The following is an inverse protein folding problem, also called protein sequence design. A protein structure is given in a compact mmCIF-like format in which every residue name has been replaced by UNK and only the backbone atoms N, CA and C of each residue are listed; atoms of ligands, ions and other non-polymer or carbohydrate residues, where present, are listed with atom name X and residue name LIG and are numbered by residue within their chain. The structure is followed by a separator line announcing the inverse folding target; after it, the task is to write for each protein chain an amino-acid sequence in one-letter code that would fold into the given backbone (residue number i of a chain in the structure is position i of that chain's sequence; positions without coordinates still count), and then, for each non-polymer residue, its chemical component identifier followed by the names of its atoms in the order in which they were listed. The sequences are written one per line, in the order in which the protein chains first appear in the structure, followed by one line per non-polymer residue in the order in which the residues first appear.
data_IF_642412528978
#
_entry.id   IF_642412528978
#
_cell.length_a   1.000
_cell.length_b   1.000
_cell.length_c   1.000
_cell.angle_alpha   90.00
_cell.angle_beta   90.00
_cell.angle_gamma   90.00
#
_symmetry.space_group_name_H-M   'P 1'
#
loop_
_entity.id
_entity.type
_entity.pdbx_description
1 polymer ?
#
# COMPACT_ATOMS: atom_id res chain seq x y z
N UNK A 1 30.48 22.32 12.77
CA UNK A 1 28.84 21.56 13.72
C UNK A 1 29.31 20.89 14.64
N UNK A 2 29.14 20.69 15.74
CA UNK A 2 29.18 19.67 16.59
C UNK A 2 28.04 18.54 16.28
N UNK A 3 28.15 17.55 15.70
CA UNK A 3 26.98 16.82 15.05
C UNK A 3 26.22 16.13 16.33
N UNK A 4 26.88 16.17 17.77
CA UNK A 4 26.54 15.68 19.06
C UNK A 4 25.40 16.25 20.00
N UNK A 5 25.10 18.15 19.05
CA UNK A 5 23.90 18.92 19.44
C UNK A 5 22.62 18.61 18.35
N UNK A 6 22.94 18.04 17.69
CA UNK A 6 21.87 18.07 16.53
C UNK A 6 20.50 16.66 16.66
N UNK A 7 19.64 16.97 17.22
CA UNK A 7 18.59 16.42 17.32
C UNK A 7 17.46 16.93 16.07
N UNK A 8 17.24 16.08 15.62
CA UNK A 8 16.28 16.19 14.20
C UNK A 8 14.80 16.65 14.55
N UNK A 9 13.91 17.16 13.94
CA UNK A 9 13.17 17.79 14.24
C UNK A 9 12.57 18.19 15.89
N UNK A 10 13.65 18.24 16.38
CA UNK A 10 13.22 18.80 17.97
C UNK A 10 14.66 20.57 18.07
N UNK A 11 15.75 19.82 17.48
CA UNK A 11 16.48 21.54 17.72
C UNK A 11 16.79 22.01 16.54
N UNK A 12 16.85 20.88 15.29
CA UNK A 12 17.04 21.35 13.81
C UNK A 12 16.15 20.45 13.16
N UNK A 13 15.84 21.05 11.82
CA UNK A 13 15.24 20.39 10.57
C UNK A 13 16.53 20.00 9.75
N UNK A 14 16.33 18.64 9.32
CA UNK A 14 17.52 18.12 8.28
C UNK A 14 16.88 18.31 6.96
N UNK A 15 18.21 18.70 5.88
CA UNK A 15 17.59 19.12 5.10
C UNK A 15 18.53 18.91 3.66
N UNK A 16 17.95 18.39 2.39
CA UNK A 16 18.51 17.75 1.26
C UNK A 16 19.01 19.40 0.40
N UNK A 17 19.82 19.85 0.61
CA UNK A 17 20.02 20.80 -0.25
C UNK A 17 21.13 20.82 -1.80
N UNK A 18 20.97 21.34 -2.85
CA UNK A 18 21.55 21.43 -3.92
C UNK A 18 22.66 22.45 -3.62
N UNK A 19 24.01 21.74 -3.71
CA UNK A 19 25.12 22.85 -3.62
C UNK A 19 25.60 23.44 -4.53
N UNK A 20 25.69 25.03 -4.36
CA UNK A 20 25.50 26.18 -5.19
C UNK A 20 27.25 25.96 -6.04
N UNK A 21 26.74 26.58 -7.39
CA UNK A 21 27.83 25.83 -8.31
C UNK A 21 28.59 24.65 -8.80
N UNK A 22 28.04 23.64 -7.75
CA UNK A 22 28.16 22.52 -7.87
C UNK A 22 26.99 21.20 -8.59
N UNK A 23 27.51 20.45 -9.25
CA UNK A 23 26.09 19.18 -9.93
C UNK A 23 26.30 18.14 -8.39
N UNK A 24 26.08 18.49 -6.70
CA UNK A 24 26.07 17.55 -6.26
C UNK A 24 25.09 18.20 -5.29
N UNK A 25 24.85 17.09 -4.25
CA UNK A 25 23.57 16.97 -3.37
C UNK A 25 24.18 17.05 -1.95
N UNK A 26 23.98 17.84 -0.86
CA UNK A 26 24.21 17.62 0.49
C UNK A 26 23.39 17.74 1.40
N UNK A 27 23.26 16.99 2.53
CA UNK A 27 22.60 17.02 3.98
C UNK A 27 23.59 18.28 4.61
N UNK A 28 21.87 19.08 4.98
CA UNK A 28 22.44 20.56 5.75
C UNK A 28 21.77 20.15 7.19
N UNK A 29 21.57 21.38 8.07
CA UNK A 29 20.62 21.37 9.25
C UNK A 29 20.34 22.76 9.37
N UNK A 30 19.04 22.92 9.57
CA UNK A 30 18.60 23.97 9.62
C UNK A 30 18.29 24.48 11.13
N UNK A 31 18.34 25.10 12.38
CA UNK A 31 18.19 25.10 13.52
C UNK A 31 17.06 25.75 13.48
N UNK A 32 15.79 25.38 14.44
CA UNK A 32 14.33 25.23 14.76
C UNK A 32 14.59 26.63 16.17
N UNK A 33 14.15 27.93 15.50
CA UNK A 33 14.42 28.77 16.57
C UNK A 33 12.77 29.61 16.94
N UNK A 34 12.49 29.90 17.89
CA UNK A 34 11.20 29.97 17.91
C UNK A 34 10.97 31.88 18.39
N UNK A 35 10.45 32.47 17.54
CA UNK A 35 10.61 34.16 16.79
C UNK A 35 10.11 34.91 18.53
N UNK A 36 9.20 34.42 19.14
CA UNK A 36 8.46 35.01 20.11
C UNK A 36 8.82 34.71 21.54
N UNK A 37 9.67 34.26 22.01
CA UNK A 37 10.44 33.50 22.83
C UNK A 37 10.03 34.59 23.92
N UNK A 38 10.27 35.49 24.07
CA UNK A 38 9.83 36.81 24.90
C UNK A 38 8.25 36.75 25.80
N UNK A 39 7.41 36.44 24.66
CA UNK A 39 6.55 36.44 24.87
C UNK A 39 5.53 35.28 25.54
N UNK A 40 6.38 34.29 25.11
CA UNK A 40 6.01 32.48 26.03
C UNK A 40 6.61 32.58 27.03
N UNK A 41 7.79 33.72 27.59
CA UNK A 41 8.28 33.60 29.06
C UNK A 41 7.23 34.64 29.81
N UNK A 42 6.76 35.34 28.95
CA UNK A 42 5.61 36.74 29.60
C UNK A 42 4.42 35.65 30.08
N UNK A 43 4.07 34.51 28.76
CA UNK A 43 3.02 33.84 29.61
C UNK A 43 3.46 32.97 30.53
N UNK A 44 4.66 32.81 30.79
CA UNK A 44 4.82 31.49 31.88
C UNK A 44 4.74 32.57 33.09
N UNK A 45 5.35 33.66 33.21
CA UNK A 45 5.30 34.82 34.46
C UNK A 45 3.66 34.46 34.83
N UNK A 46 2.57 34.97 34.11
CA UNK A 46 1.08 35.35 33.81
C UNK A 46 0.72 33.61 34.72
N UNK A 47 1.38 32.52 33.95
CA UNK A 47 0.66 31.38 35.06
C UNK A 47 1.06 31.18 36.28
N UNK A 48 1.80 31.95 36.68
CA UNK A 48 2.74 31.77 37.97
C UNK A 48 2.69 32.52 39.02
N UNK A 49 1.90 33.41 38.68
CA UNK A 49 1.30 34.98 39.29
C UNK A 49 -0.57 34.63 39.57
N UNK A 50 -0.46 34.36 40.77
CA UNK A 50 -1.78 34.12 41.66
C UNK A 50 -3.17 35.54 41.28
N UNK A 51 -2.46 36.40 40.92
CA UNK A 51 -3.54 37.79 40.87
C UNK A 51 -3.68 37.52 38.96
N UNK A 52 -3.56 36.61 38.23
CA UNK A 52 -3.89 36.76 36.78
C UNK A 52 -4.84 35.08 36.61
N UNK A 53 -5.89 35.54 36.22
CA UNK A 53 -7.14 34.22 36.17
C UNK A 53 -6.51 33.63 34.45
N UNK A 54 -6.97 32.34 33.85
CA UNK A 54 -6.74 31.46 32.57
C UNK A 54 -7.39 32.71 32.02
N UNK A 55 -8.54 33.30 31.70
CA UNK A 55 -9.29 33.99 31.12
C UNK A 55 -7.77 35.65 30.63
N UNK A 56 -7.39 36.35 31.73
CA UNK A 56 -6.31 37.13 31.13
C UNK A 56 -5.02 36.52 30.14
N UNK A 57 -4.95 35.24 30.48
CA UNK A 57 -4.04 34.48 29.78
C UNK A 57 -4.30 34.67 28.59
N UNK A 58 -6.04 33.89 28.12
CA UNK A 58 -6.49 33.81 26.59
C UNK A 58 -6.38 34.86 25.69
N UNK A 59 -6.88 36.41 26.59
CA UNK A 59 -6.91 37.63 25.81
C UNK A 59 -5.33 38.19 25.63
N UNK A 60 -4.57 37.75 26.58
CA UNK A 60 -3.22 37.65 26.20
C UNK A 60 -2.60 37.13 24.74
N UNK A 61 -2.62 36.06 25.02
CA UNK A 61 -2.46 34.96 23.50
C UNK A 61 -3.31 35.37 22.58
N UNK A 62 -4.36 35.53 22.27
CA UNK A 62 -5.44 36.38 21.48
C UNK A 62 -4.68 37.57 20.65
N UNK A 63 -4.24 38.57 21.57
CA UNK A 63 -3.68 39.43 21.55
C UNK A 63 -2.01 39.94 20.76
N UNK A 64 -1.72 38.69 20.87
CA UNK A 64 -0.19 38.74 21.01
C UNK A 64 0.17 37.58 19.48
N UNK A 65 1.72 37.52 19.07
CA UNK A 65 2.14 36.89 17.77
C UNK A 65 1.68 35.25 18.41
N UNK A 66 1.57 34.95 19.95
CA UNK A 66 1.01 33.56 20.75
C UNK A 66 0.24 32.94 19.78
N UNK A 67 -1.09 34.12 19.17
CA UNK A 67 -2.63 33.24 18.75
C UNK A 67 -1.84 32.49 17.80
N UNK A 68 -0.68 32.44 16.96
CA UNK A 68 -1.16 31.26 16.12
C UNK A 68 -0.41 29.98 16.15
N UNK A 69 -0.10 29.91 17.91
CA UNK A 69 -0.53 28.79 18.50
C UNK A 69 -1.54 27.69 18.86
N UNK A 70 -2.88 28.68 18.77
CA UNK A 70 -4.20 28.46 18.76
C UNK A 70 -4.57 27.35 17.93
N UNK A 71 -4.07 27.70 16.18
CA UNK A 71 -4.35 27.05 15.66
C UNK A 71 -4.15 25.76 15.66
N UNK A 72 -5.00 24.95 14.74
CA UNK A 72 -4.75 23.17 14.14
C UNK A 72 -2.74 23.34 13.71
N UNK A 73 -2.32 22.13 14.04
CA UNK A 73 -1.09 21.96 13.49
C UNK A 73 -1.23 20.54 12.88
N UNK A 74 -0.47 19.82 11.84
CA UNK A 74 -0.09 18.37 10.80
C UNK A 74 0.67 18.40 12.12
N UNK A 75 0.95 17.91 13.12
CA UNK A 75 2.00 16.96 13.91
C UNK A 75 1.46 15.55 14.78
N UNK A 76 2.91 14.85 14.53
CA UNK A 76 2.70 13.62 15.15
C UNK A 76 3.95 13.49 16.15
N UNK A 77 3.10 13.61 17.28
CA UNK A 77 4.43 13.71 18.00
C UNK A 77 4.91 12.45 18.93
N UNK A 78 4.38 10.89 18.26
CA UNK A 78 5.19 9.96 18.79
C UNK A 78 5.13 8.92 16.98
N UNK A 79 6.14 9.08 16.33
CA UNK A 79 6.05 8.70 15.37
C UNK A 79 5.21 7.11 14.64
N UNK A 80 5.35 6.41 15.66
CA UNK A 80 4.54 5.06 16.21
C UNK A 80 3.14 4.95 16.83
N UNK A 81 2.81 6.19 16.86
CA UNK A 81 1.30 5.77 18.06
C UNK A 81 0.29 6.34 17.04
N UNK A 82 -1.07 5.99 16.93
CA UNK A 82 -2.04 6.23 16.58
C UNK A 82 -2.86 7.66 16.73
N UNK A 83 -3.67 7.85 16.03
CA UNK A 83 -4.81 8.98 16.21
C UNK A 83 -3.96 10.18 16.62
N UNK A 84 -3.31 10.86 15.85
CA UNK A 84 -2.38 12.01 16.31
C UNK A 84 -3.06 12.90 15.43
N UNK A 85 -3.28 14.51 15.80
CA UNK A 85 -2.74 15.43 15.24
C UNK A 85 -3.09 16.42 16.14
N UNK A 86 -2.68 17.70 15.86
CA UNK A 86 -2.96 19.08 17.46
C UNK A 86 -4.20 19.74 16.89
N UNK A 87 -5.06 19.29 17.17
CA UNK A 87 -6.55 20.45 16.83
C UNK A 87 -6.14 22.02 17.20
N UNK A 88 -7.18 23.05 16.70
CA UNK A 88 -7.10 24.10 17.16
C UNK A 88 -7.59 24.70 18.55
N UNK A 89 -6.96 24.85 19.23
CA UNK A 89 -7.47 25.08 21.06
C UNK A 89 -8.65 25.62 21.03
N UNK A 90 -9.89 24.70 21.69
CA UNK A 90 -10.71 25.17 22.54
C UNK A 90 -9.95 26.38 23.58
N UNK A 91 -11.02 27.28 23.72
CA UNK A 91 -10.81 28.56 24.92
C UNK A 91 -11.77 28.02 25.52
N UNK A 92 -10.87 28.20 27.02
CA UNK A 92 -11.85 28.22 28.50
C UNK A 92 -13.01 29.22 28.25
N UNK A 93 -14.02 28.45 28.84
CA UNK A 93 -15.84 29.45 28.58
C UNK A 93 -15.29 30.41 30.39
N UNK A 94 -15.69 31.68 29.85
CA UNK A 94 -16.28 32.82 31.05
C UNK A 94 -17.06 31.78 31.81
N UNK A 95 -18.30 31.42 31.69
CA UNK A 95 -19.57 30.93 31.93
C UNK A 95 -19.22 29.96 32.77
N UNK A 96 -18.64 28.80 32.48
CA UNK A 96 -17.65 27.65 33.24
C UNK A 96 -16.64 27.85 33.85
N UNK A 97 -15.89 28.91 33.95
CA UNK A 97 -14.76 28.68 34.68
C UNK A 97 -15.34 29.61 36.29
N UNK A 98 -16.18 30.90 35.80
CA UNK A 98 -16.89 31.49 36.93
C UNK A 98 -17.77 30.52 37.59
N UNK A 99 -18.43 29.77 37.11
CA UNK A 99 -19.44 29.10 37.75
C UNK A 99 -18.79 27.89 38.73
N UNK A 100 -17.40 27.59 38.48
CA UNK A 100 -16.86 26.51 38.96
C UNK A 100 -15.93 27.60 40.17
N UNK A 101 -15.56 28.97 40.21
CA UNK A 101 -15.32 29.70 41.04
C UNK A 101 -16.70 29.87 42.46
N UNK A 102 -17.56 30.13 41.68
CA UNK A 102 -18.84 30.50 42.78
C UNK A 102 -18.59 29.12 43.25
N UNK A 103 -18.60 28.21 42.93
CA UNK A 103 -18.86 26.94 43.61
C UNK A 103 -17.76 26.63 45.02
N UNK A 104 -16.47 26.85 44.64
CA UNK A 104 -16.01 27.24 45.96
C UNK A 104 -16.17 28.13 46.96
N UNK A 105 -16.70 29.40 46.73
CA UNK A 105 -16.75 30.05 47.41
C UNK A 105 -17.67 30.16 47.94
N UNK A 106 -19.15 29.63 47.42
CA UNK A 106 -20.29 29.05 48.59
C UNK A 106 -20.27 28.12 49.15
N UNK A 107 -19.09 26.89 48.92
CA UNK A 107 -18.21 26.03 50.23
C UNK A 107 -17.59 26.57 50.88
N UNK A 108 -16.67 27.83 51.30
CA UNK A 108 -16.05 28.28 51.69
C UNK A 108 -14.14 27.77 51.25
N UNK A 109 -14.50 26.74 50.53
CA UNK A 109 -12.95 25.95 49.97
C UNK A 109 -11.74 27.13 49.51
N UNK A 110 -11.53 28.03 50.13
CA UNK A 110 -10.59 28.94 49.59
C UNK A 110 -9.22 28.52 48.93
N UNK A 111 -8.61 27.24 49.59
CA UNK A 111 -7.78 26.18 48.98
C UNK A 111 -7.85 25.92 47.60
N UNK A 112 -8.80 25.12 47.59
CA UNK A 112 -9.37 24.39 46.75
C UNK A 112 -9.99 25.20 45.53
N UNK A 113 -10.16 26.43 45.65
CA UNK A 113 -10.31 27.27 44.55
C UNK A 113 -8.86 27.94 44.06
N UNK A 114 -8.04 28.28 44.98
CA UNK A 114 -6.38 28.40 44.45
C UNK A 114 -6.09 27.69 43.85
N UNK A 115 -6.30 25.95 44.39
CA UNK A 115 -5.41 25.21 43.57
C UNK A 115 -6.46 24.91 42.17
N UNK A 116 -7.53 24.77 41.79
CA UNK A 116 -8.43 25.02 40.83
C UNK A 116 -8.12 25.92 39.63
N UNK A 117 -7.66 27.88 40.35
CA UNK A 117 -7.48 28.43 39.28
C UNK A 117 -5.84 28.10 38.83
N UNK A 118 -4.91 27.96 39.63
CA UNK A 118 -3.43 27.53 39.30
C UNK A 118 -3.30 26.60 38.37
N UNK A 119 -3.99 25.67 38.32
CA UNK A 119 -4.32 23.99 37.54
C UNK A 119 -4.80 24.77 36.11
N UNK A 120 -5.41 25.51 36.09
CA UNK A 120 -6.48 26.07 35.00
C UNK A 120 -5.13 26.77 34.10
N UNK A 121 -4.46 27.80 34.93
CA UNK A 121 -3.58 28.51 34.48
C UNK A 121 -2.78 27.91 33.69
N UNK A 122 -1.61 26.65 34.65
CA UNK A 122 -0.68 25.73 34.51
C UNK A 122 -0.94 24.69 32.88
N UNK A 123 -2.56 24.09 32.97
CA UNK A 123 -2.96 23.66 31.25
C UNK A 123 -2.45 24.13 30.48
N UNK A 124 -3.30 25.66 30.92
CA UNK A 124 -3.32 26.59 29.37
C UNK A 124 -2.27 26.61 28.78
N UNK A 125 -0.94 27.40 29.66
CA UNK A 125 0.58 27.02 29.73
C UNK A 125 1.07 25.83 29.11
N UNK A 126 0.87 25.06 29.47
CA UNK A 126 1.30 24.03 29.17
C UNK A 126 0.76 23.79 27.51
N UNK A 127 -0.41 23.75 26.86
CA UNK A 127 -1.09 23.45 26.25
C UNK A 127 -0.48 24.28 24.80
N UNK A 128 -0.12 25.68 25.33
CA UNK A 128 0.39 26.79 24.34
C UNK A 128 2.22 26.43 23.92
N UNK A 129 2.50 26.27 25.39
CA UNK A 129 4.19 25.69 25.20
C UNK A 129 4.34 24.29 24.22
N UNK A 130 3.41 23.44 24.20
CA UNK A 130 3.61 22.12 23.48
C UNK A 130 3.04 22.19 21.98
N UNK A 131 3.03 23.80 21.78
CA UNK A 131 2.47 24.08 20.51
C UNK A 131 3.35 24.33 19.65
N UNK A 132 4.80 25.14 20.45
CA UNK A 132 5.75 25.59 19.97
C UNK A 132 6.29 25.07 18.79
N UNK A 133 6.75 23.50 19.19
CA UNK A 133 7.51 22.69 17.97
C UNK A 133 7.00 22.49 16.73
N UNK A 134 5.57 21.86 17.12
CA UNK A 134 4.94 22.11 15.62
C UNK A 134 4.92 23.25 14.99
N UNK A 135 4.58 24.34 15.29
CA UNK A 135 5.04 25.68 14.78
C UNK A 135 5.81 26.44 14.71
N UNK A 136 7.06 25.72 15.32
CA UNK A 136 8.80 26.04 14.78
C UNK A 136 8.97 25.30 13.43
N UNK A 137 8.27 23.77 12.97
CA UNK A 137 8.32 22.97 12.26
C UNK A 137 7.43 23.31 11.01
N UNK A 138 6.46 23.75 11.40
CA UNK A 138 6.00 24.53 9.93
C UNK A 138 5.76 25.31 9.47
N UNK A 139 6.20 26.54 10.36
CA UNK A 139 6.81 27.82 9.65
C UNK A 139 8.50 27.60 8.89
N UNK A 140 9.29 26.84 9.39
CA UNK A 140 10.61 26.85 8.93
C UNK A 140 10.65 25.87 7.59
N UNK A 141 9.57 24.99 7.58
CA UNK A 141 9.12 24.02 6.50
C UNK A 141 8.41 24.84 5.42
N UNK A 142 7.48 26.24 5.68
CA UNK A 142 7.12 27.15 4.81
C UNK A 142 8.24 27.50 4.09
N UNK A 143 9.05 28.47 5.51
CA UNK A 143 10.17 28.88 4.26
C UNK A 143 11.20 28.33 3.60
N UNK A 144 11.54 27.24 4.18
CA UNK A 144 12.83 26.32 3.25
C UNK A 144 11.81 25.81 1.59
N UNK A 145 10.67 25.47 1.99
CA UNK A 145 9.90 25.25 0.75
C UNK A 145 9.73 26.37 -0.42
N UNK A 146 10.16 27.99 -0.09
CA UNK A 146 10.15 28.95 -1.14
C UNK A 146 12.10 28.96 -1.23
N UNK A 147 12.61 28.11 -0.32
CA UNK A 147 14.39 28.28 -1.27
C UNK A 147 14.43 26.96 -2.53
N UNK A 148 15.09 27.39 -3.28
CA UNK A 148 14.99 26.51 -4.66
C UNK A 148 15.88 25.80 -4.17
N UNK A 149 17.67 26.34 -3.46
CA UNK A 149 18.42 24.86 -3.31
C UNK A 149 17.90 23.90 -2.32
N UNK A 150 16.42 23.89 -1.55
CA UNK A 150 16.08 22.95 -0.87
C UNK A 150 15.38 22.21 -1.98
N UNK A 151 15.78 20.61 -1.65
CA UNK A 151 15.11 19.53 -2.48
C UNK A 151 14.20 18.82 -1.22
N UNK A 152 14.37 18.64 -0.15
CA UNK A 152 13.98 18.01 0.52
C UNK A 152 14.21 18.49 1.80
N UNK A 153 13.06 18.17 3.07
CA UNK A 153 13.30 18.48 4.60
C UNK A 153 12.37 17.95 5.46
N UNK A 154 13.28 17.16 6.63
CA UNK A 154 12.71 16.28 7.82
C UNK A 154 11.12 16.64 7.93
N UNK A 155 10.42 15.92 8.38
CA UNK A 155 8.91 16.38 8.83
C UNK A 155 8.50 15.05 10.03
N UNK A 156 7.46 16.00 10.69
CA UNK A 156 7.13 15.12 11.68
C UNK A 156 4.88 15.18 11.72
N UNK A 157 4.83 15.37 10.47
CA UNK A 157 3.36 15.35 9.83
C UNK A 157 2.89 14.17 9.84
N UNK A 158 1.69 13.76 9.84
CA UNK A 158 0.54 12.62 10.18
C UNK A 158 0.00 11.78 8.74
N UNK A 159 0.41 10.85 8.87
CA UNK A 159 -0.02 10.19 7.77
C UNK A 159 0.69 9.88 6.45
N UNK A 160 -0.06 9.73 5.46
CA UNK A 160 0.77 9.80 4.20
C UNK A 160 1.15 11.09 3.58
N UNK A 161 2.41 11.08 3.99
CA UNK A 161 3.72 12.19 3.56
C UNK A 161 4.18 11.87 2.28
N UNK A 162 4.03 11.80 0.78
CA UNK A 162 4.66 11.31 -0.12
C UNK A 162 4.75 11.62 -1.25
N UNK A 163 4.86 13.67 -1.08
CA UNK A 163 5.63 14.19 -2.03
C UNK A 163 6.95 13.79 -2.95
N UNK A 164 6.74 13.51 -3.84
CA UNK A 164 7.64 12.84 -4.93
C UNK A 164 8.56 13.98 -5.76
N UNK A 165 9.73 14.18 -5.36
CA UNK A 165 10.36 14.88 -5.44
C UNK A 165 11.95 14.87 -6.56
N UNK A 166 12.10 15.75 -7.71
CA UNK A 166 13.35 15.28 -8.46
C UNK A 166 14.88 16.03 -8.25
N UNK A 167 15.75 14.75 -7.75
CA UNK A 167 16.84 15.64 -7.93
C UNK A 167 17.95 16.12 -9.05
N UNK A 168 17.08 15.75 -10.18
CA UNK A 168 17.56 16.19 -11.76
C UNK A 168 16.52 15.27 -12.25
N UNK A 169 16.70 15.79 -13.96
CA UNK A 169 15.95 14.96 -14.50
C UNK A 169 15.92 13.26 -14.80
N UNK A 170 17.23 12.88 -14.40
CA UNK A 170 17.17 11.63 -14.28
C UNK A 170 16.78 10.59 -12.79
N UNK A 171 16.57 11.49 -12.05
CA UNK A 171 16.70 10.86 -10.31
C UNK A 171 15.34 11.76 -9.83
N UNK A 172 14.48 10.45 -9.46
CA UNK A 172 12.98 11.02 -8.84
C UNK A 172 13.43 10.25 -7.31
N UNK A 173 12.73 10.91 -6.11
CA UNK A 173 12.92 10.45 -5.13
C UNK A 173 11.25 10.31 -3.82
N UNK A 174 10.85 9.36 -3.62
CA UNK A 174 9.81 9.48 -2.45
C UNK A 174 10.23 8.93 -1.47
N UNK A 175 10.04 9.87 -0.14
CA UNK A 175 10.24 9.84 0.57
C UNK A 175 8.79 9.02 1.74
N UNK A 176 8.29 8.26 1.63
CA UNK A 176 7.34 7.38 1.74
C UNK A 176 7.00 7.39 3.58
N UNK A 177 6.30 8.33 4.03
CA UNK A 177 6.17 8.23 5.44
C UNK A 177 5.12 7.77 5.92
N UNK A 178 4.13 7.02 7.28
CA UNK A 178 2.90 6.92 7.12
C UNK A 178 2.89 7.22 8.81
N UNK A 179 3.10 8.20 9.32
CA UNK A 179 3.87 8.52 10.49
C UNK A 179 1.94 8.60 11.01
N UNK A 180 2.17 7.93 12.71
CA UNK A 180 0.66 8.43 13.60
C UNK A 180 -0.10 7.10 13.41
N UNK A 181 -0.32 6.39 12.84
CA UNK A 181 -0.77 4.91 12.81
C UNK A 181 -0.21 3.52 12.99
N UNK A 182 -0.03 3.71 14.42
CA UNK A 182 0.03 2.66 14.97
C UNK A 182 1.35 1.50 14.63
N UNK A 183 0.93 -0.06 14.62
CA UNK A 183 1.34 -1.02 14.15
C UNK A 183 1.63 -0.99 12.06
N UNK A 184 1.06 -0.16 11.86
CA UNK A 184 0.69 0.41 10.26
C UNK A 184 1.51 1.65 9.84
N UNK A 185 2.87 2.21 10.91
CA UNK A 185 3.16 3.46 10.75
C UNK A 185 4.59 2.98 10.02
N UNK A 186 5.25 3.68 8.82
CA UNK A 186 6.49 3.24 8.44
C UNK A 186 7.45 4.50 7.73
N UNK A 187 8.35 4.16 7.62
CA UNK A 187 9.64 5.28 6.71
C UNK A 187 10.22 4.53 5.65
N UNK A 188 9.95 4.77 4.37
CA UNK A 188 10.51 4.04 3.52
C UNK A 188 11.08 5.12 2.56
N UNK A 189 12.46 4.78 2.10
CA UNK A 189 12.77 5.42 0.55
C UNK A 189 12.63 4.72 -0.74
N UNK A 190 11.94 5.49 -1.41
CA UNK A 190 12.06 5.08 -3.33
C UNK A 190 12.76 5.71 -3.98
N UNK A 191 13.93 4.70 -4.62
CA UNK A 191 14.16 5.87 -5.53
C UNK A 191 14.12 5.41 -6.93
N UNK A 192 14.14 6.02 -7.97
CA UNK A 192 13.80 6.20 -9.36
C UNK A 192 15.31 6.47 -9.92
N UNK A 193 15.65 6.02 -11.27
CA UNK A 193 16.76 6.20 -12.04
C UNK A 193 16.23 6.14 -13.58
N UNK A 194 16.12 7.11 -14.38
CA UNK A 194 16.06 7.36 -15.49
C UNK A 194 14.49 6.41 -15.93
N UNK A 195 13.75 6.37 -14.55
CA UNK A 195 12.46 6.10 -14.76
C UNK A 195 12.24 4.71 -14.11
N UNK A 196 13.25 3.91 -14.11
CA UNK A 196 13.49 2.46 -13.56
C UNK A 196 14.01 2.60 -12.07
N UNK A 197 12.42 1.64 -11.22
CA UNK A 197 12.92 1.69 -9.85
C UNK A 197 13.75 0.82 -9.46
N UNK A 198 14.40 1.35 -8.67
CA UNK A 198 15.34 0.96 -7.70
C UNK A 198 14.76 -0.13 -6.67
N UNK A 199 14.12 -0.56 -6.39
CA UNK A 199 13.33 -1.55 -5.56
C UNK A 199 13.49 -2.78 -4.95
N UNK A 200 14.16 -3.14 -4.61
CA UNK A 200 14.41 -4.52 -4.55
C UNK A 200 14.08 -5.21 -3.40
N UNK A 201 13.30 -4.05 -2.09
CA UNK A 201 12.21 -5.06 -1.26
C UNK A 201 11.17 -4.64 -1.11
N UNK A 202 10.12 -5.58 -0.94
CA UNK A 202 8.67 -5.14 -0.60
C UNK A 202 8.25 -5.38 1.02
N UNK A 203 7.08 -4.90 1.62
CA UNK A 203 6.62 -5.21 2.57
C UNK A 203 4.85 -5.04 2.34
N UNK A 204 4.11 -6.16 3.33
CA UNK A 204 2.91 -5.92 2.95
C UNK A 204 2.71 -4.76 4.67
N UNK A 205 1.56 -4.15 4.23
CA UNK A 205 1.41 -2.76 5.36
C UNK A 205 -0.26 -3.86 5.70
N UNK A 206 -0.66 -4.10 6.98
CA UNK A 206 -1.50 -4.57 7.27
C UNK A 206 -2.71 -3.32 7.89
N UNK A 207 -4.14 -2.58 7.57
CA UNK A 207 -4.37 -1.63 8.11
C UNK A 207 -6.23 -2.38 8.88
N UNK A 208 -5.48 -3.18 10.40
CA UNK A 208 -6.72 -3.84 10.32
C UNK A 208 -7.73 -2.94 11.05
N UNK A 209 -7.79 -1.51 10.83
CA UNK A 209 -9.11 -0.99 11.35
C UNK A 209 -10.17 -0.76 10.17
N UNK A 210 -9.62 -0.98 9.41
CA UNK A 210 -9.53 -0.99 7.99
C UNK A 210 -10.41 -1.88 6.88
N UNK A 211 -9.72 -2.98 7.70
CA UNK A 211 -9.87 -4.17 6.36
C UNK A 211 -9.11 -4.27 5.58
N UNK A 212 -7.92 -4.01 5.59
CA UNK A 212 -7.18 -3.25 4.08
C UNK A 212 -5.80 -3.51 4.17
N UNK A 213 -5.32 -3.44 2.95
CA UNK A 213 -3.99 -3.93 2.86
C UNK A 213 -3.15 -3.07 1.59
N UNK A 214 -1.69 -3.15 2.04
CA UNK A 214 -1.18 -2.68 0.78
C UNK A 214 0.27 -3.50 0.60
N UNK A 215 0.89 -3.51 -0.28
CA UNK A 215 2.57 -3.96 -1.11
C UNK A 215 3.19 -2.71 -1.00
N UNK A 216 3.95 -2.53 -0.09
CA UNK A 216 4.90 -0.97 -0.54
C UNK A 216 6.18 -1.63 -0.94
N UNK A 217 6.94 -1.49 -1.92
CA UNK A 217 7.91 -1.82 -2.90
C UNK A 217 9.13 -0.51 -2.33
N UNK A 218 10.00 -0.99 -2.39
CA UNK A 218 11.28 0.51 -1.49
C UNK A 218 12.69 0.06 -1.92
N UNK A 219 13.60 1.27 -1.78
CA UNK A 219 14.83 1.31 -2.33
C UNK A 219 15.53 0.63 -0.24
N UNK A 220 14.64 1.19 0.29
CA UNK A 220 15.28 1.22 1.79
C UNK A 220 14.25 1.68 3.09
N UNK A 221 14.21 0.84 4.20
CA UNK A 221 13.64 1.17 5.10
C UNK A 221 13.94 1.57 6.45
N UNK A 222 13.75 2.23 6.85
CA UNK A 222 14.10 3.03 8.46
C UNK A 222 13.75 2.70 9.50
N UNK A 223 14.12 3.01 10.63
CA UNK A 223 13.21 3.33 11.91
C UNK A 223 12.12 4.21 11.61
N UNK A 224 11.20 4.33 12.80
CA UNK A 224 10.42 5.70 13.22
C UNK A 224 10.98 6.06 14.46
N UNK A 225 11.94 6.92 14.07
CA UNK A 225 12.76 7.66 15.14
C UNK A 225 13.44 8.92 13.69
N UNK A 226 13.49 10.03 14.86
CA UNK A 226 13.52 11.47 14.02
C UNK A 226 15.22 11.63 13.47
N UNK A 227 16.19 10.80 13.87
CA UNK A 227 17.39 11.12 13.30
C UNK A 227 18.10 9.99 12.30
N UNK A 228 16.78 9.27 11.45
CA UNK A 228 16.56 7.99 10.71
C UNK A 228 16.52 9.05 9.45
N UNK A 229 16.50 10.11 9.60
CA UNK A 229 16.12 11.30 8.38
C UNK A 229 17.50 11.91 8.23
N UNK A 230 18.03 11.83 8.82
CA UNK A 230 19.72 11.31 8.90
C UNK A 230 20.45 11.32 7.62
N UNK A 231 20.11 9.75 8.10
CA UNK A 231 20.54 8.53 7.48
C UNK A 231 20.01 8.44 6.06
N UNK A 232 18.69 9.08 6.20
CA UNK A 232 17.72 8.72 4.62
C UNK A 232 17.84 9.72 4.00
N UNK A 233 18.58 11.05 3.93
CA UNK A 233 18.71 12.03 2.89
C UNK A 233 20.56 12.12 3.04
N UNK A 234 21.13 11.35 3.95
CA UNK A 234 23.11 11.30 3.19
C UNK A 234 22.95 9.75 2.53
N UNK A 235 22.18 9.01 2.68
CA UNK A 235 21.91 7.67 1.72
C UNK A 235 21.14 8.28 0.11
N UNK A 236 20.93 9.40 0.20
CA UNK A 236 19.85 10.13 -1.19
C UNK A 236 21.10 10.79 -1.38
N UNK A 237 22.00 11.52 -1.22
CA UNK A 237 22.80 12.94 -1.39
C UNK A 237 23.65 12.06 -2.22
N UNK A 238 24.03 10.39 -1.16
CA UNK A 238 25.26 9.87 -1.72
C UNK A 238 25.15 8.69 -3.41
N UNK A 239 23.23 8.53 -3.48
CA UNK A 239 23.16 7.64 -4.85
C UNK A 239 22.73 8.85 -5.73
N UNK A 240 22.55 10.62 -5.33
CA UNK A 240 22.55 11.06 -6.83
C UNK A 240 23.94 11.62 -7.11
N UNK A 241 25.08 11.60 -5.97
CA UNK A 241 26.22 11.83 -5.98
C UNK A 241 26.65 10.95 -7.15
N UNK A 242 27.02 10.18 -6.68
CA UNK A 242 27.01 8.47 -7.27
C UNK A 242 26.60 8.65 -8.63
N UNK A 243 25.86 8.65 -8.94
CA UNK A 243 24.84 8.78 -10.09
C UNK A 243 25.62 9.69 -10.92
N UNK A 244 25.63 11.20 -10.27
CA UNK A 244 26.57 12.25 -11.30
C UNK A 244 27.50 12.03 -11.90
N UNK A 245 28.46 11.38 -10.40
CA UNK A 245 30.24 11.74 -10.69
C UNK A 245 30.34 9.87 -11.79
N UNK A 246 29.71 9.07 -11.60
CA UNK A 246 29.78 8.10 -12.60
C UNK A 246 28.72 7.15 -12.65
N UNK A 247 28.02 7.62 -13.89
CA UNK A 247 26.47 7.18 -14.26
C UNK A 247 26.57 5.87 -14.49
N UNK A 248 27.81 4.96 -15.04
CA UNK A 248 28.14 3.91 -16.05
C UNK A 248 28.07 2.87 -14.89
N UNK A 249 28.97 3.57 -13.68
CA UNK A 249 29.49 2.37 -12.38
C UNK A 249 27.73 2.49 -11.88
N UNK A 250 27.27 3.21 -11.30
CA UNK A 250 25.91 3.58 -10.14
C UNK A 250 24.93 2.91 -11.52
N UNK A 251 24.71 2.63 -12.38
CA UNK A 251 23.91 1.95 -13.00
C UNK A 251 24.23 0.34 -13.07
N UNK A 252 25.82 -0.34 -13.13
CA UNK A 252 25.93 -1.02 -13.06
C UNK A 252 25.41 -1.88 -11.50
N UNK A 253 25.90 -0.92 -10.71
CA UNK A 253 25.57 -1.74 -9.19
C UNK A 253 24.61 -1.77 -9.06
N UNK A 254 23.52 -0.64 -8.99
CA UNK A 254 22.35 -0.84 -8.31
C UNK A 254 20.89 -0.90 -9.40
N UNK A 255 21.46 -0.96 -10.76
CA UNK A 255 20.28 -1.62 -11.84
C UNK A 255 21.13 -3.08 -12.24
N UNK A 256 21.98 -3.27 -13.28
CA UNK A 256 22.15 -4.20 -14.06
C UNK A 256 22.38 -5.65 -13.37
N UNK A 257 23.14 -4.94 -11.78
CA UNK A 257 23.17 -6.63 -11.28
C UNK A 257 21.74 -7.02 -10.74
N UNK A 258 20.87 -6.43 -10.38
CA UNK A 258 19.35 -6.93 -10.52
C UNK A 258 18.66 -7.51 -11.62
N UNK A 259 19.02 -6.87 -12.81
CA UNK A 259 18.43 -7.26 -14.09
C UNK A 259 19.60 -8.46 -14.46
N UNK A 260 20.71 -8.93 -13.61
CA UNK A 260 21.32 -10.36 -14.38
C UNK A 260 20.94 -11.16 -13.16
N UNK A 261 20.11 -11.12 -12.03
CA UNK A 261 19.55 -12.10 -10.74
C UNK A 261 17.99 -12.30 -12.23
N UNK A 262 17.50 -11.17 -12.62
CA UNK A 262 15.87 -11.07 -13.33
C UNK A 262 16.34 -12.40 -14.19
N UNK A 263 17.16 -11.92 -15.58
CA UNK A 263 17.49 -12.64 -16.51
C UNK A 263 18.13 -14.31 -16.24
N UNK A 264 19.22 -14.25 -15.38
CA UNK A 264 19.19 -15.63 -15.09
C UNK A 264 18.07 -16.37 -14.33
N UNK A 265 17.38 -15.89 -13.82
CA UNK A 265 15.94 -16.40 -13.19
C UNK A 265 15.35 -16.97 -14.36
N UNK A 266 15.16 -16.52 -15.50
CA UNK A 266 14.04 -16.14 -16.87
C UNK A 266 14.49 -17.28 -17.22
N UNK A 267 16.04 -17.60 -17.89
CA UNK A 267 17.43 -18.71 -18.04
C UNK A 267 16.63 -20.07 -17.94
N UNK A 268 17.28 -19.56 -16.16
CA UNK A 268 16.88 -21.16 -15.12
C UNK A 268 15.09 -21.89 -15.85
N UNK A 269 14.11 -20.85 -15.74
CA UNK A 269 13.07 -21.33 -15.87
C UNK A 269 12.13 -21.56 -17.26
N UNK A 270 13.29 -21.05 -18.23
CA UNK A 270 12.86 -21.44 -19.62
C UNK A 270 12.89 -23.19 -19.84
N UNK A 271 13.89 -23.59 -19.89
CA UNK A 271 14.02 -24.90 -19.89
C UNK A 271 13.55 -25.94 -18.79
N UNK A 272 13.38 -25.78 -17.69
CA UNK A 272 12.43 -26.65 -17.03
C UNK A 272 11.67 -26.61 -16.86
N UNK A 273 11.20 -28.01 -16.83
CA UNK A 273 10.08 -29.28 -16.31
C UNK A 273 9.16 -28.94 -15.39
N UNK A 274 9.73 -28.19 -14.02
CA UNK A 274 9.03 -28.14 -12.81
C UNK A 274 9.81 -27.07 -12.23
N UNK A 275 9.17 -26.04 -11.53
CA UNK A 275 9.37 -25.12 -10.59
C UNK A 275 8.92 -25.17 -8.72
N UNK A 276 10.17 -25.24 -8.34
CA UNK A 276 9.91 -24.93 -6.83
C UNK A 276 9.75 -23.65 -6.26
N UNK A 277 8.37 -23.44 -5.69
CA UNK A 277 8.07 -22.17 -5.67
C UNK A 277 7.80 -21.84 -4.07
N UNK A 278 7.70 -21.28 -3.33
CA UNK A 278 7.57 -20.87 -1.91
C UNK A 278 6.43 -20.49 -1.85
N UNK A 279 5.42 -20.79 -1.07
CA UNK A 279 3.47 -20.68 -1.10
C UNK A 279 3.22 -19.31 -0.84
N UNK A 280 3.71 -18.63 -0.18
CA UNK A 280 3.85 -17.29 0.07
C UNK A 280 5.20 -17.20 1.59
N UNK A 281 5.84 -15.88 1.82
CA UNK A 281 7.22 -15.43 3.16
C UNK A 281 6.12 -15.95 4.16
N UNK A 282 4.98 -16.09 4.21
CA UNK A 282 4.15 -16.26 5.57
C UNK A 282 3.70 -17.75 5.98
N UNK A 283 3.90 -18.40 4.92
CA UNK A 283 3.63 -19.92 4.68
C UNK A 283 4.99 -20.57 3.93
N UNK A 284 5.57 -20.84 4.51
CA UNK A 284 7.38 -21.75 3.69
C UNK A 284 6.96 -22.73 2.94
N UNK A 285 5.79 -23.54 3.15
CA UNK A 285 5.59 -24.76 2.69
C UNK A 285 6.07 -24.11 0.83
N UNK A 286 6.62 -25.45 0.33
CA UNK A 286 7.00 -25.30 -1.11
C UNK A 286 5.71 -26.34 -1.81
N UNK A 287 5.67 -24.98 -2.79
CA UNK A 287 4.41 -25.54 -4.15
C UNK A 287 5.86 -26.04 -5.37
N UNK A 288 5.15 -27.36 -5.71
CA UNK A 288 5.97 -27.53 -7.36
C UNK A 288 4.49 -27.40 -8.19
N UNK A 289 5.46 -26.43 -8.87
CA UNK A 289 4.86 -25.87 -10.62
C UNK A 289 4.72 -26.90 -11.38
N UNK A 290 3.89 -27.73 -11.83
CA UNK A 290 4.56 -28.63 -13.16
C UNK A 290 3.62 -28.82 -14.33
N UNK A 291 4.02 -29.07 -15.52
CA UNK A 291 2.52 -29.32 -16.55
C UNK A 291 2.05 -28.25 -16.92
N UNK A 292 0.33 -28.18 -16.87
CA UNK A 292 -0.04 -26.73 -17.68
C UNK A 292 0.65 -25.75 -17.20
N UNK A 293 0.34 -25.67 -15.51
CA UNK A 293 0.76 -24.45 -14.51
C UNK A 293 2.19 -24.33 -14.54
N UNK A 294 3.34 -25.07 -15.30
CA UNK A 294 4.95 -24.11 -15.63
C UNK A 294 4.59 -23.77 -17.27
N UNK A 295 4.01 -24.14 -17.81
CA UNK A 295 3.37 -23.63 -19.13
C UNK A 295 3.00 -22.18 -18.97
N UNK A 296 1.95 -21.79 -18.30
CA UNK A 296 1.40 -20.50 -17.63
C UNK A 296 2.21 -19.72 -16.83
N UNK A 297 3.30 -20.28 -16.01
CA UNK A 297 4.27 -19.93 -15.07
C UNK A 297 5.92 -19.17 -15.95
N UNK A 298 5.87 -20.24 -16.86
CA UNK A 298 6.68 -19.59 -18.37
C UNK A 298 5.97 -18.13 -19.17
N UNK A 299 5.24 -18.65 -19.69
CA UNK A 299 4.74 -17.51 -20.41
C UNK A 299 4.51 -16.21 -19.85
N UNK A 300 4.00 -16.26 -18.90
CA UNK A 300 4.26 -15.29 -17.84
C UNK A 300 5.00 -14.20 -17.44
N UNK A 301 6.17 -15.20 -16.77
CA UNK A 301 7.41 -14.84 -16.40
C UNK A 301 8.41 -14.26 -18.00
N UNK A 302 8.12 -14.89 -18.55
CA UNK A 302 8.97 -15.16 -19.45
C UNK A 302 8.72 -13.80 -20.44
N UNK A 303 7.69 -13.58 -20.90
CA UNK A 303 6.35 -12.89 -21.45
C UNK A 303 6.38 -11.28 -21.24
N UNK A 304 6.06 -11.30 -19.56
CA UNK A 304 6.11 -10.52 -19.12
C UNK A 304 7.15 -9.69 -19.10
N UNK A 305 8.44 -9.92 -19.06
CA UNK A 305 9.74 -9.08 -19.03
C UNK A 305 10.10 -8.59 -20.31
N UNK A 306 9.43 -8.86 -21.38
CA UNK A 306 8.90 -7.56 -22.58
C UNK A 306 8.79 -6.16 -22.33
N UNK A 307 8.24 -6.17 -21.19
CA UNK A 307 7.72 -4.96 -20.55
C UNK A 307 8.50 -3.81 -20.20
N UNK A 308 9.87 -4.53 -20.11
CA UNK A 308 10.86 -4.45 -19.54
C UNK A 308 11.94 -3.51 -20.14
N UNK A 309 11.99 -4.10 -21.22
CA UNK A 309 13.05 -3.47 -22.72
C UNK A 309 12.99 -2.04 -22.34
N UNK A 310 11.98 -1.23 -23.01
CA UNK A 310 11.70 0.36 -23.35
C UNK A 310 13.00 0.75 -21.68
N UNK A 311 12.37 0.29 -20.58
CA UNK A 311 12.84 1.30 -19.27
C UNK A 311 14.63 0.82 -19.71
N UNK A 312 15.35 -0.60 -19.86
CA UNK A 312 16.51 -0.87 -19.99
C UNK A 312 17.28 -0.01 -21.02
N UNK A 313 16.48 0.30 -21.88
CA UNK A 313 16.44 1.32 -23.27
C UNK A 313 17.41 2.69 -23.16
N UNK A 314 16.44 3.06 -21.58
CA UNK A 314 17.16 4.27 -21.46
C UNK A 314 18.17 4.44 -20.55
N UNK A 315 19.03 3.35 -20.81
CA UNK A 315 20.16 2.96 -19.93
C UNK A 315 21.52 3.15 -21.07
N UNK A 316 20.99 2.89 -22.05
CA UNK A 316 21.90 2.66 -23.40
C UNK A 316 22.85 3.86 -23.71
N UNK A 317 22.93 5.10 -23.35
CA UNK A 317 23.61 5.89 -23.85
C UNK A 317 24.29 6.19 -22.26
N UNK A 318 24.30 5.54 -21.54
CA UNK A 318 25.17 5.35 -20.30
C UNK A 318 26.27 3.95 -20.12
N UNK A 319 25.65 2.69 -20.61
CA UNK A 319 26.11 1.82 -20.37
C UNK A 319 26.08 1.10 -21.69
N UNK A 320 26.72 -0.08 -22.09
CA UNK A 320 26.91 -0.68 -23.77
C UNK A 320 26.10 -2.17 -23.39
N UNK A 321 26.20 -2.14 -21.85
CA UNK A 321 25.78 -3.84 -21.22
C UNK A 321 24.41 -3.90 -21.71
N UNK A 322 23.58 -2.63 -21.68
CA UNK A 322 22.01 -3.06 -22.47
C UNK A 322 21.67 -3.61 -22.90
N UNK A 323 22.31 -4.06 -24.36
CA UNK A 323 22.04 -4.77 -25.44
C UNK A 323 22.60 -6.15 -25.05
N UNK A 324 23.27 -6.23 -24.39
CA UNK A 324 23.54 -7.71 -23.90
C UNK A 324 22.14 -8.22 -23.02
N UNK A 325 22.03 -7.28 -22.36
CA UNK A 325 20.54 -7.90 -21.54
C UNK A 325 19.38 -8.16 -22.04
N UNK A 326 18.88 -7.51 -23.06
CA UNK A 326 18.04 -7.38 -24.02
C UNK A 326 17.85 -8.39 -24.86
N UNK A 327 18.97 -8.73 -25.06
CA UNK A 327 19.43 -10.08 -26.10
C UNK A 327 19.05 -11.10 -25.86
N UNK A 328 19.35 -11.65 -24.33
CA UNK A 328 18.92 -12.45 -23.36
C UNK A 328 17.29 -12.90 -23.11
N UNK A 329 16.82 -11.36 -22.86
CA UNK A 329 15.32 -11.76 -22.63
C UNK A 329 14.54 -12.13 -23.68
N UNK A 330 15.36 -11.33 -25.03
CA UNK A 330 14.33 -12.08 -25.87
C UNK A 330 15.03 -13.47 -26.41
N UNK A 331 15.91 -13.97 -26.32
CA UNK A 331 16.63 -15.27 -26.61
C UNK A 331 15.43 -16.16 -25.68
N UNK A 332 15.61 -15.69 -24.21
CA UNK A 332 14.38 -16.57 -23.54
C UNK A 332 12.96 -16.33 -24.05
N UNK A 333 12.80 -15.68 -24.87
CA UNK A 333 11.45 -15.33 -25.14
C UNK A 333 11.31 -16.14 -26.61
N UNK A 334 12.16 -16.18 -27.18
CA UNK A 334 12.22 -17.02 -28.72
C UNK A 334 11.96 -18.47 -28.55
N UNK A 335 13.00 -18.81 -27.00
CA UNK A 335 13.21 -20.16 -27.10
C UNK A 335 11.76 -20.88 -26.11
N UNK A 336 11.02 -20.19 -25.84
CA UNK A 336 9.27 -20.89 -25.65
C UNK A 336 8.32 -20.51 -26.42
N UNK A 337 8.35 -19.96 -27.51
CA UNK A 337 6.87 -19.35 -28.41
C UNK A 337 6.71 -21.05 -28.87
N UNK A 338 7.95 -22.62 -29.24
CA UNK A 338 7.31 -23.59 -30.16
C UNK A 338 6.97 -24.62 -28.89
N UNK A 339 6.95 -24.45 -27.46
CA UNK A 339 6.37 -24.83 -26.43
C UNK A 339 5.03 -24.67 -26.40
N UNK A 340 4.73 -22.97 -25.93
CA UNK A 340 3.50 -22.63 -25.99
C UNK A 340 2.28 -22.75 -27.09
N UNK A 341 2.88 -22.97 -28.67
CA UNK A 341 2.22 -23.07 -29.46
C UNK A 341 1.55 -24.60 -29.49
N UNK A 342 3.09 -25.66 -29.34
CA UNK A 342 2.53 -27.10 -28.63
C UNK A 342 1.49 -27.31 -27.51
N UNK A 343 1.56 -26.32 -26.75
CA UNK A 343 0.83 -26.34 -25.93
C UNK A 343 -0.77 -25.98 -25.74
N UNK A 344 -1.05 -24.62 -26.78
CA UNK A 344 -2.35 -24.33 -27.44
C UNK A 344 -3.13 -25.37 -28.30
N UNK A 345 -2.21 -26.12 -29.12
CA UNK A 345 -2.38 -27.02 -29.84
C UNK A 345 -3.05 -28.24 -29.20
N UNK A 346 -2.17 -29.03 -28.87
CA UNK A 346 -2.73 -30.05 -28.13
C UNK A 346 -3.97 -30.06 -26.65
N UNK A 347 -3.95 -28.67 -26.19
CA UNK A 347 -5.45 -27.86 -25.62
C UNK A 347 -6.29 -27.65 -25.85
N UNK A 348 -6.41 -27.51 -27.44
CA UNK A 348 -7.39 -27.20 -28.69
C UNK A 348 -8.40 -28.38 -28.58
N UNK A 349 -7.26 -29.55 -29.11
CA UNK A 349 -7.49 -30.86 -29.34
C UNK A 349 -8.27 -31.66 -28.13
N UNK A 350 -7.44 -31.21 -26.93
CA UNK A 350 -8.44 -31.84 -25.52
C UNK A 350 -9.93 -31.19 -25.50
N UNK A 351 -9.62 -29.94 -26.37
CA UNK A 351 -10.96 -29.01 -25.77
C UNK A 351 -11.78 -29.52 -27.14
N UNK A 352 -11.52 -29.73 -28.26
CA UNK A 352 -12.50 -30.50 -28.87
C UNK A 352 -13.03 -31.80 -28.51
N UNK A 353 -12.24 -32.61 -28.03
CA UNK A 353 -12.86 -34.25 -27.35
C UNK A 353 -13.80 -33.77 -26.40
N UNK A 354 -13.42 -32.40 -25.19
CA UNK A 354 -14.62 -32.38 -24.22
C UNK A 354 -15.97 -32.18 -24.88
N UNK A 355 -15.73 -30.94 -26.01
CA UNK A 355 -16.88 -30.41 -26.57
C UNK A 355 -17.34 -31.44 -26.85
N UNK A 356 -17.31 -32.75 -27.81
CA UNK A 356 -17.67 -33.62 -28.43
C UNK A 356 -18.33 -34.75 -26.90
N UNK A 357 -18.05 -34.87 -25.80
CA UNK A 357 -18.27 -35.65 -25.22
C UNK A 357 -19.46 -34.77 -24.25
N UNK A 358 -19.66 -33.33 -24.06
CA UNK A 358 -20.51 -32.37 -23.63
C UNK A 358 -21.95 -32.51 -24.65
N UNK A 359 -21.52 -32.55 -26.10
CA UNK A 359 -22.79 -32.70 -27.27
C UNK A 359 -23.41 -34.04 -26.84
N UNK A 360 -22.49 -35.19 -26.45
CA UNK A 360 -23.32 -36.48 -26.17
C UNK A 360 -24.02 -36.23 -25.00
N UNK A 361 -23.53 -35.90 -23.93
CA UNK A 361 -24.32 -35.91 -22.64
C UNK A 361 -25.49 -34.53 -22.75
N UNK A 362 -25.12 -33.36 -23.43
CA UNK A 362 -26.61 -32.73 -23.59
C UNK A 362 -28.33 -32.83 -23.47
N UNK A 363 -28.15 -33.83 -24.17
CA UNK A 363 -29.57 -34.00 -24.06
C UNK A 363 -30.16 -34.99 -23.23
N UNK A 364 -29.09 -36.03 -22.57
CA UNK A 364 -29.84 -36.22 -20.73
C UNK A 364 -29.66 -35.04 -19.98
N UNK A 365 -28.62 -34.41 -19.92
CA UNK A 365 -29.13 -32.73 -19.02
C UNK A 365 -30.02 -32.21 -19.12
N UNK A 366 -30.23 -31.59 -20.60
CA UNK A 366 -31.87 -31.15 -20.93
C UNK A 366 -33.01 -31.97 -20.78
N UNK A 367 -32.99 -33.10 -20.42
CA UNK A 367 -34.08 -33.89 -20.12
C UNK A 367 -34.16 -33.77 -18.39
N UNK A 368 -33.59 -33.54 -18.15
CA UNK A 368 -33.52 -33.89 -16.35
C UNK A 368 -33.61 -32.14 -15.92
N UNK A 369 -33.02 -31.00 -16.35
CA UNK A 369 -32.94 -30.07 -16.03
C UNK A 369 -33.95 -29.15 -16.10
N UNK A 370 -34.96 -28.87 -16.92
CA UNK A 370 -36.14 -28.91 -17.14
C UNK A 370 -37.15 -29.27 -15.89
N UNK A 371 -37.28 -30.52 -15.74
CA UNK A 371 -37.77 -31.09 -14.77
C UNK A 371 -37.57 -30.70 -13.42
N UNK A 372 -35.92 -30.30 -13.21
CA UNK A 372 -35.55 -30.44 -11.80
C UNK A 372 -35.68 -28.77 -11.36
N UNK A 373 -35.58 -27.89 -12.52
CA UNK A 373 -36.66 -26.71 -12.42
C UNK A 373 -37.76 -26.42 -12.02
N UNK A 374 -38.86 -27.66 -12.66
CA UNK A 374 -40.23 -27.70 -12.03
C UNK A 374 -40.04 -27.74 -10.32
N UNK A 375 -39.80 -29.37 -10.50
CA UNK A 375 -39.89 -29.95 -9.05
C UNK A 375 -38.84 -28.82 -7.72
N UNK A 376 -37.66 -27.79 -7.95
CA UNK A 376 -37.39 -26.83 -7.37
C UNK A 376 -38.12 -25.51 -6.92
N UNK A 377 -39.02 -25.61 -8.29
CA UNK A 377 -40.02 -24.35 -7.85
C UNK A 377 -41.26 -25.15 -6.92
N UNK A 378 -41.65 -26.31 -6.82
CA UNK A 378 -42.82 -26.62 -6.21
C UNK A 378 -42.11 -26.85 -5.11
N UNK A 379 -41.14 -27.21 -4.72
CA UNK A 379 -40.13 -27.45 -3.50
C UNK A 379 -40.50 -25.95 -2.79
N UNK A 380 -39.95 -24.92 -3.66
CA UNK A 380 -39.83 -23.11 -2.77
C UNK A 380 -41.18 -22.98 -2.55
N UNK A 381 -42.21 -22.84 -3.59
CA UNK A 381 -44.09 -22.96 -3.18
C UNK A 381 -44.40 -23.97 -1.81
N UNK A 382 -44.32 -25.03 -1.76
CA UNK A 382 -44.43 -25.59 -0.39
C UNK A 382 -43.51 -25.18 0.69
N UNK A 383 -42.82 -24.83 0.23
CA UNK A 383 -41.78 -24.45 1.61
C UNK A 383 -42.12 -23.32 2.01
N UNK A 384 -42.58 -22.44 0.86
CA UNK A 384 -42.94 -20.64 1.48
C UNK A 384 -44.78 -20.86 1.86
N UNK A 385 -45.77 -22.08 1.25
CA UNK A 385 -46.91 -22.57 1.88
C UNK A 385 -46.67 -22.84 3.78
N UNK A 386 -45.68 -23.65 3.88
CA UNK A 386 -45.28 -24.49 5.58
C UNK A 386 -45.17 -22.73 6.05
N UNK A 387 -44.11 -22.20 5.30
CA UNK A 387 -43.72 -20.61 6.44
C UNK A 387 -45.23 -19.67 6.73
N UNK A 388 -45.96 -19.82 6.33
CA UNK A 388 -47.31 -19.27 6.74
C UNK A 388 -48.27 -19.96 7.57
N UNK A 389 -48.09 -21.44 7.79
CA UNK A 389 -48.60 -21.89 8.93
C UNK A 389 -48.61 -21.77 10.16
N UNK A 390 -49.62 -21.75 11.19
CA UNK A 390 -49.01 -20.76 12.52
C UNK A 390 -48.70 -21.53 13.37
N UNK A 391 -48.28 -22.83 13.05
CA UNK A 391 -47.53 -23.93 13.91
C UNK A 391 -45.65 -23.85 13.45
N UNK A 392 -45.57 -23.20 11.86
CA UNK A 392 -44.38 -22.85 11.65
C UNK A 392 -43.61 -21.59 11.57
N UNK A 393 -44.51 -20.49 11.57
CA UNK A 393 -44.42 -18.99 11.89
C UNK A 393 -43.00 -18.45 12.55
N UNK A 394 -42.66 -19.17 13.39
CA UNK A 394 -41.77 -18.86 14.75
C UNK A 394 -40.54 -19.79 14.78
N UNK A 395 -40.60 -20.88 13.62
CA UNK A 395 -39.47 -21.84 13.52
C UNK A 395 -38.30 -21.56 12.62
N UNK A 396 -37.19 -22.00 12.89
CA UNK A 396 -36.03 -21.53 12.11
C UNK A 396 -36.73 -22.31 10.81
N UNK A 397 -35.52 -21.98 9.96
CA UNK A 397 -35.36 -22.36 8.72
C UNK A 397 -35.23 -23.29 8.06
N UNK A 398 -34.17 -24.44 8.70
CA UNK A 398 -34.15 -25.62 8.66
C UNK A 398 -35.02 -26.66 9.44
N UNK A 399 -35.64 -26.15 10.69
CA UNK A 399 -36.99 -26.96 10.84
C UNK A 399 -38.45 -26.79 9.62
N UNK A 400 -38.11 -25.35 9.21
CA UNK A 400 -39.37 -25.35 7.47
C UNK A 400 -38.68 -26.28 6.75
N UNK A 401 -37.62 -26.16 6.52
CA UNK A 401 -36.91 -26.88 5.31
C UNK A 401 -37.20 -28.90 5.74
N UNK A 402 -36.72 -29.33 6.95
CA UNK A 402 -36.97 -30.59 6.78
C UNK A 402 -38.59 -31.20 6.96
N UNK A 403 -39.33 -30.21 7.01
CA UNK A 403 -40.82 -30.50 7.21
C UNK A 403 -41.22 -30.41 5.37
N UNK A 404 -40.80 -29.64 4.75
CA UNK A 404 -40.64 -29.32 3.63
C UNK A 404 -40.66 -30.65 2.67
N UNK A 405 -39.28 -31.22 3.12
CA UNK A 405 -38.87 -32.17 2.39
C UNK A 405 -39.72 -33.53 2.76
N UNK A 406 -39.93 -33.85 4.28
CA UNK A 406 -41.18 -34.82 4.47
C UNK A 406 -42.58 -34.50 3.65
N UNK A 407 -42.85 -33.36 3.40
CA UNK A 407 -44.38 -33.47 2.99
C UNK A 407 -44.18 -33.71 1.03
N UNK A 408 -43.10 -32.92 0.93
CA UNK A 408 -42.42 -33.13 -0.57
C UNK A 408 -42.28 -34.63 -1.20
N UNK A 409 -41.83 -35.61 -0.33
CA UNK A 409 -41.68 -36.97 -0.11
C UNK A 409 -42.59 -37.75 -0.41
N UNK A 410 -43.90 -37.54 0.82
CA UNK A 410 -45.02 -38.23 0.51
C UNK A 410 -45.98 -37.65 -0.45
N UNK A 411 -46.16 -36.34 -1.62
CA UNK A 411 -46.56 -35.94 -2.18
C UNK A 411 -46.03 -35.96 -3.60
N UNK A 412 -44.51 -36.69 -3.48
CA UNK A 412 -43.45 -36.71 -4.86
C UNK A 412 -42.93 -38.18 -4.57
N UNK A 413 -43.71 -38.97 -4.32
CA UNK A 413 -42.58 -40.32 -3.80
C UNK A 413 -41.69 -40.49 -5.40
N UNK A 414 -42.08 -39.96 -6.23
CA UNK A 414 -41.03 -40.40 -7.44
C UNK A 414 -39.76 -39.32 -7.64
N UNK A 415 -39.92 -38.57 -7.20
CA UNK A 415 -39.04 -37.65 -7.07
C UNK A 415 -37.45 -37.75 -6.23
N UNK A 416 -37.47 -39.04 -5.40
CA UNK A 416 -36.01 -39.18 -5.22
C UNK A 416 -35.30 -39.98 -5.86
N UNK A 417 -36.03 -41.27 -6.85
CA UNK A 417 -35.17 -41.58 -8.01
C UNK A 417 -35.08 -40.65 -8.60
N UNK A 418 -35.70 -39.85 -9.25
CA UNK A 418 -35.44 -38.55 -9.93
C UNK A 418 -34.39 -37.55 -9.71
N UNK A 419 -34.04 -37.42 -8.31
CA UNK A 419 -33.14 -36.82 -7.72
C UNK A 419 -31.70 -37.17 -7.97
N UNK A 420 -31.59 -38.85 -8.07
CA UNK A 420 -30.61 -40.06 -7.43
C UNK A 420 -30.05 -39.39 -9.33
N UNK A 421 -30.65 -39.69 -10.52
CA UNK A 421 -30.43 -39.82 -11.31
C UNK A 421 -30.15 -37.93 -12.11
N UNK A 422 -30.81 -37.41 -11.80
CA UNK A 422 -30.14 -35.67 -11.75
C UNK A 422 -29.07 -35.83 -11.39
N UNK A 423 -28.42 -35.74 -10.08
CA UNK A 423 -27.29 -35.52 -9.33
C UNK A 423 -25.92 -36.41 -10.11
N UNK A 424 -26.83 -37.36 -10.45
CA UNK A 424 -25.27 -38.36 -11.27
C UNK A 424 -25.14 -37.71 -12.31
N UNK A 425 -26.22 -36.87 -13.17
CA UNK A 425 -26.04 -36.76 -14.30
C UNK A 425 -25.29 -35.04 -14.51
N UNK A 426 -25.84 -34.30 -13.06
CA UNK A 426 -24.89 -33.00 -13.51
C UNK A 426 -23.76 -33.04 -13.25
N UNK A 427 -23.14 -33.86 -12.24
CA UNK A 427 -21.68 -33.94 -11.94
C UNK A 427 -21.31 -34.45 -13.17
N UNK A 428 -21.52 -35.44 -13.53
CA UNK A 428 -21.01 -35.50 -15.16
C UNK A 428 -20.70 -34.47 -16.24
N UNK A 429 -22.31 -33.86 -16.35
CA UNK A 429 -22.28 -32.34 -16.95
C UNK A 429 -21.38 -31.02 -16.90
N UNK A 430 -21.23 -31.05 -15.01
CA UNK A 430 -20.48 -30.00 -14.92
C UNK A 430 -19.09 -30.35 -14.76
N UNK A 431 -18.68 -31.07 -14.82
CA UNK A 431 -17.68 -31.46 -14.57
C UNK A 431 -16.95 -31.60 -15.95
N UNK A 432 -17.27 -31.83 -17.05
CA UNK A 432 -17.04 -31.73 -18.71
C UNK A 432 -17.04 -30.33 -18.90
N UNK A 433 -17.97 -28.81 -18.41
CA UNK A 433 -18.09 -27.93 -18.89
C UNK A 433 -17.05 -26.71 -18.13
N UNK A 434 -16.38 -27.65 -16.34
CA UNK A 434 -15.26 -27.26 -15.42
C UNK A 434 -14.01 -27.39 -16.92
N UNK A 435 -13.94 -28.73 -17.42
CA UNK A 435 -12.94 -28.80 -17.92
C UNK A 435 -12.68 -28.05 -19.23
N UNK A 436 -13.79 -27.50 -20.10
CA UNK A 436 -13.87 -26.88 -21.07
C UNK A 436 -13.50 -25.41 -20.83
N UNK A 437 -13.94 -25.06 -19.68
CA UNK A 437 -13.75 -23.83 -19.34
C UNK A 437 -12.19 -23.70 -18.68
N UNK A 438 -11.85 -24.38 -17.91
CA UNK A 438 -10.44 -24.28 -17.92
C UNK A 438 -9.38 -24.56 -19.29
N UNK A 439 -9.94 -25.28 -19.52
CA UNK A 439 -8.76 -25.42 -21.44
C UNK A 439 -9.42 -24.40 -22.31
N UNK A 440 -10.06 -23.62 -22.52
CA UNK A 440 -10.26 -22.31 -23.06
C UNK A 440 -9.79 -21.55 -22.28
N UNK A 441 -10.18 -20.86 -21.32
CA UNK A 441 -8.69 -19.99 -20.37
C UNK A 441 -7.37 -20.22 -20.62
N UNK A 442 -7.19 -20.98 -20.74
CA UNK A 442 -5.47 -21.59 -20.72
C UNK A 442 -5.08 -21.57 -22.02
N UNK A 443 -5.61 -21.79 -23.42
CA UNK A 443 -5.70 -21.76 -24.48
C UNK A 443 -5.96 -19.70 -24.67
N UNK A 444 -6.33 -19.33 -24.21
CA UNK A 444 -6.99 -17.59 -24.23
C UNK A 444 -5.17 -16.98 -23.64
N UNK A 445 -5.12 -17.35 -22.14
CA UNK A 445 -3.93 -16.91 -21.42
C UNK A 445 -2.55 -17.31 -22.37
N UNK A 446 -2.27 -18.23 -22.75
CA UNK A 446 -1.39 -18.55 -23.50
C UNK A 446 -1.04 -18.17 -24.74
N UNK A 447 -2.32 -17.87 -25.31
CA UNK A 447 -2.23 -16.89 -26.64
C UNK A 447 -1.60 -15.58 -26.45
N UNK A 448 -2.36 -14.86 -25.37
CA UNK A 448 -1.82 -13.69 -24.69
C UNK A 448 -0.18 -13.49 -24.98
N UNK A 449 0.27 -14.70 -24.22
CA UNK A 449 1.51 -14.38 -24.02
C UNK A 449 2.44 -14.57 -25.57
N UNK A 450 1.98 -15.43 -26.37
CA UNK A 450 2.40 -15.59 -27.95
C UNK A 450 2.46 -14.10 -28.62
N UNK A 451 1.24 -13.77 -28.25
CA UNK A 451 0.85 -12.83 -28.92
C UNK A 451 1.93 -11.45 -28.33
N UNK A 452 2.17 -11.03 -27.26
CA UNK A 452 2.83 -9.54 -26.90
C UNK A 452 4.49 -10.47 -26.87
N UNK A 453 4.90 -11.55 -27.16
CA UNK A 453 6.31 -11.84 -27.80
C UNK A 453 6.20 -11.48 -29.67
N UNK A 454 5.15 -11.79 -30.26
CA UNK A 454 4.95 -11.84 -31.39
C UNK A 454 4.93 -10.24 -31.71
N UNK A 455 4.31 -9.04 -30.79
CA UNK A 455 4.27 -7.63 -30.97
C UNK A 455 5.48 -6.92 -30.56
N UNK A 456 6.78 -7.84 -29.82
CA UNK A 456 7.82 -7.03 -29.81
C UNK A 456 8.72 -7.81 -30.77
N UNK A 457 8.44 -8.72 -31.47
CA UNK A 457 9.15 -8.75 -32.34
C UNK A 457 9.39 -8.05 -33.82
N UNK A 458 8.11 -7.85 -33.50
CA UNK A 458 7.70 -6.89 -35.19
C UNK A 458 8.55 -5.61 -34.63
N UNK A 459 8.25 -5.26 -33.72
CA UNK A 459 8.87 -3.35 -33.06
C UNK A 459 10.17 -4.03 -33.09
N UNK A 460 11.00 -4.95 -32.82
CA UNK A 460 12.64 -4.81 -33.07
C UNK A 460 13.25 -5.10 -34.67
N UNK A 461 11.95 -5.56 -35.74
CA UNK A 461 12.70 -5.76 -36.89
C UNK A 461 12.22 -4.26 -37.34
N UNK A 462 11.26 -3.63 -37.03
CA UNK A 462 10.56 -2.37 -37.50
C UNK A 462 11.85 -1.41 -36.86
N UNK A 463 12.67 -1.25 -35.90
CA UNK A 463 13.61 -0.65 -35.60
C UNK A 463 14.87 -1.03 -35.49
N UNK A 464 15.36 -1.93 -36.11
CA UNK A 464 16.82 -2.56 -37.21
C UNK A 464 17.29 -2.93 -35.49
N UNK A 465 16.76 -3.12 -33.98
CA UNK A 465 17.59 -3.51 -32.90
C UNK A 465 18.10 -5.31 -33.22
N UNK A 466 19.07 -5.02 -33.09
CA UNK A 466 19.35 -6.18 -34.24
C UNK A 466 18.43 -7.54 -33.31
N UNK A 467 18.84 -8.68 -34.52
CA UNK A 467 17.92 -9.86 -34.01
C UNK A 467 18.92 -10.79 -33.13
#
# INVERSE_FOLDING_TARGET
MNMNNVKVNETHMCVLRKVENENRVKVDYVELKFKHQDQLEELKRMADNDNRSVLDMQDYVKGSALRRLSQDFDFCSCLSDSYQWIPCMQPVSFADYQKEIDEYDERGDKAGKEAYARDQRQKYYNRIAYRVLPAMLEDLSNDLYKDPSVLAYSHRRVGWASPAFKLNDDIKVVYLTNFGYGSSSYFFLQIYYKGIGILPYSQWIHYRKACASDIIRYTRRYHLDNQEWMKTMSFTADIYNSAVSDPASFAEKNILNEVEEMVSGLENIQSATSYRAQESFFNPNTIIITGDDMVRFKGEKISGALGFLDQLQTLAPITDKVGFYIKRIMNCNFAVVAELEKAISSKKKYLETILASIEKEQPKWDELSSPNSEYNKMRDEMRDAIAEEEEFKEKSWSTISDERDKRFAKEHPEYAAFKTKYDAEYNVYYDLCAKRDKAQSFIEEVQLYLDNIEEHKNYMVENNIAA
#
